data_IF_942456526128
#
_entry.id   IF_942456526128
#
_cell.length_a   1.000
_cell.length_b   1.000
_cell.length_c   1.000
_cell.angle_alpha   90.00
_cell.angle_beta   90.00
_cell.angle_gamma   90.00
#
_symmetry.space_group_name_H-M   'P 1'
#
loop_
_entity.id
_entity.type
_entity.pdbx_description
1 polymer ?
#
# COMPACT_ATOMS: atom_id res chain seq x y z
N UNK A 1 -8.08 25.15 29.41
CA UNK A 1 -6.49 25.10 29.08
C UNK A 1 -5.44 24.98 29.15
N UNK A 2 -4.62 23.77 29.37
CA UNK A 2 -3.70 23.30 29.86
C UNK A 2 -2.65 24.52 29.35
N UNK A 3 -2.31 25.90 30.54
CA UNK A 3 -1.07 26.79 30.01
C UNK A 3 0.00 26.15 30.54
N UNK A 4 0.62 25.58 31.48
CA UNK A 4 1.64 24.51 31.34
C UNK A 4 2.55 24.33 30.12
N UNK A 5 1.29 22.94 29.52
CA UNK A 5 1.85 22.74 28.39
C UNK A 5 2.23 23.91 26.89
N UNK A 6 1.52 24.57 27.23
CA UNK A 6 1.62 25.94 25.99
C UNK A 6 2.58 26.33 26.37
N UNK A 7 2.98 26.71 27.82
CA UNK A 7 4.69 27.50 27.87
C UNK A 7 5.48 26.94 27.67
N UNK A 8 5.80 25.70 27.79
CA UNK A 8 6.64 24.58 27.76
C UNK A 8 6.82 24.27 26.01
N UNK A 9 5.52 24.51 25.56
CA UNK A 9 6.17 24.43 24.22
C UNK A 9 6.39 25.34 23.38
N UNK A 10 6.04 26.58 23.87
CA UNK A 10 6.39 28.05 23.62
C UNK A 10 8.22 28.16 23.67
N UNK A 11 8.65 27.77 25.02
CA UNK A 11 9.52 27.74 25.75
C UNK A 11 10.90 26.91 25.20
N UNK A 12 10.48 25.87 24.41
CA UNK A 12 11.17 24.69 23.44
C UNK A 12 10.80 25.49 22.02
N UNK A 13 10.01 26.48 21.35
CA UNK A 13 10.31 26.44 20.40
C UNK A 13 10.67 27.73 20.23
N UNK A 14 10.78 28.60 21.24
CA UNK A 14 11.99 30.55 21.78
C UNK A 14 13.89 29.40 21.68
N UNK A 15 13.94 28.75 22.20
CA UNK A 15 14.90 27.70 22.19
C UNK A 15 15.45 27.13 21.09
N UNK A 16 15.04 26.82 20.29
CA UNK A 16 15.06 26.30 18.95
C UNK A 16 14.92 27.26 17.98
N UNK A 17 14.66 28.56 17.92
CA UNK A 17 14.55 29.24 17.14
C UNK A 17 15.94 30.02 17.53
N UNK A 18 16.40 30.51 18.78
CA UNK A 18 17.74 30.85 19.21
C UNK A 18 19.23 30.29 18.92
N UNK A 19 19.35 29.18 19.08
CA UNK A 19 20.00 28.37 18.51
C UNK A 19 20.06 26.96 17.08
N UNK A 20 19.40 27.75 16.35
CA UNK A 20 19.24 27.66 14.41
C UNK A 20 18.88 26.24 14.56
N UNK A 21 18.75 25.53 15.21
CA UNK A 21 17.65 24.35 15.36
C UNK A 21 16.47 24.06 14.37
N UNK A 22 15.92 25.27 14.42
CA UNK A 22 14.30 25.64 14.06
C UNK A 22 14.70 25.62 12.43
N UNK A 23 15.59 26.64 12.37
CA UNK A 23 15.90 26.82 10.53
C UNK A 23 16.61 25.51 9.86
N UNK A 24 17.05 25.31 10.67
CA UNK A 24 17.95 23.44 9.95
C UNK A 24 16.93 22.95 9.60
N UNK A 25 15.61 22.49 10.38
CA UNK A 25 14.68 21.74 10.33
C UNK A 25 13.61 21.99 9.22
N UNK A 26 13.62 23.91 9.22
CA UNK A 26 12.95 24.13 7.86
C UNK A 26 13.45 24.07 6.88
N UNK A 27 14.65 24.24 6.28
CA UNK A 27 15.84 24.34 5.11
C UNK A 27 15.63 22.48 5.32
N UNK A 28 15.59 21.91 5.85
CA UNK A 28 15.58 20.06 5.57
C UNK A 28 14.46 19.56 4.93
N UNK A 29 13.26 20.41 4.97
CA UNK A 29 11.90 20.12 4.80
C UNK A 29 11.89 20.81 3.29
N UNK A 30 12.17 22.11 2.87
CA UNK A 30 12.29 23.09 2.02
C UNK A 30 10.86 24.03 2.42
N UNK A 31 10.97 24.30 3.55
CA UNK A 31 9.87 24.84 4.31
C UNK A 31 9.94 26.46 4.47
N UNK A 32 11.32 26.64 4.14
CA UNK A 32 12.00 28.20 4.66
C UNK A 32 11.25 29.52 4.14
N UNK A 33 10.19 29.06 2.72
CA UNK A 33 9.44 30.58 2.54
C UNK A 33 8.02 30.06 2.80
N UNK A 34 7.81 29.43 3.74
CA UNK A 34 6.69 29.19 4.33
C UNK A 34 6.93 29.33 5.74
N UNK A 35 7.80 29.47 6.36
CA UNK A 35 8.22 29.92 7.67
C UNK A 35 7.86 31.49 8.24
N UNK A 36 7.09 31.92 8.32
CA UNK A 36 7.02 32.86 8.61
C UNK A 36 6.86 33.58 9.87
N UNK A 37 8.68 32.77 10.53
CA UNK A 37 8.76 33.75 11.95
C UNK A 37 9.73 34.54 11.82
N UNK A 38 9.72 36.07 12.03
CA UNK A 38 10.27 36.76 12.69
C UNK A 38 10.07 36.84 13.81
N UNK A 39 11.18 37.13 14.85
CA UNK A 39 11.32 37.60 16.33
C UNK A 39 10.15 38.22 16.50
N UNK A 40 9.60 39.31 15.96
CA UNK A 40 8.25 40.08 15.74
C UNK A 40 6.41 39.54 16.17
N UNK A 41 7.14 38.38 15.71
CA UNK A 41 5.81 37.53 15.51
C UNK A 41 5.94 36.02 16.44
N UNK A 42 7.39 36.43 17.20
CA UNK A 42 7.07 35.53 18.74
C UNK A 42 6.67 36.14 19.60
N UNK A 43 6.13 38.07 19.83
CA UNK A 43 5.37 38.45 21.33
C UNK A 43 4.21 38.08 21.32
N UNK A 44 4.04 36.36 21.55
CA UNK A 44 2.45 36.32 21.86
C UNK A 44 2.29 35.93 23.53
N UNK A 45 3.22 36.57 24.00
CA UNK A 45 3.57 36.41 25.47
C UNK A 45 3.33 37.50 26.91
N UNK A 46 2.13 38.04 27.33
CA UNK A 46 1.99 38.09 28.83
C UNK A 46 0.32 38.47 28.46
N UNK A 47 -0.60 37.73 29.37
CA UNK A 47 -1.76 37.94 29.87
C UNK A 47 -2.88 39.35 28.69
N UNK A 48 -1.95 39.57 27.46
CA UNK A 48 -2.76 40.24 26.62
C UNK A 48 -3.47 39.81 26.02
N UNK A 49 -4.40 40.66 25.53
CA UNK A 49 -5.42 40.44 24.40
C UNK A 49 -4.77 39.99 22.76
N UNK A 50 -5.01 38.63 22.62
CA UNK A 50 -4.52 38.77 21.02
C UNK A 50 -4.46 39.81 20.47
N UNK A 51 -3.68 40.48 19.70
CA UNK A 51 -3.95 41.05 18.75
C UNK A 51 -4.54 40.48 17.29
N UNK A 52 -5.63 41.27 16.90
CA UNK A 52 -6.48 41.04 15.91
C UNK A 52 -5.28 41.33 14.70
N UNK A 53 -4.98 40.05 14.03
CA UNK A 53 -4.26 39.69 12.59
C UNK A 53 -5.56 40.08 11.71
N UNK A 54 -5.44 41.49 11.34
CA UNK A 54 -5.82 41.90 10.10
C UNK A 54 -5.41 41.42 9.01
N UNK A 55 -6.06 40.05 8.15
CA UNK A 55 -5.74 39.25 7.14
C UNK A 55 -5.34 39.99 5.69
N UNK A 56 -6.43 41.06 5.74
CA UNK A 56 -6.70 41.97 4.84
C UNK A 56 -5.30 42.93 4.64
N UNK A 57 -4.21 43.14 5.56
CA UNK A 57 -2.96 43.60 5.66
C UNK A 57 -2.36 42.72 5.15
N UNK A 58 -2.21 41.62 5.35
CA UNK A 58 -1.57 40.30 5.14
C UNK A 58 -1.40 40.35 3.51
N UNK A 59 -2.62 40.41 3.10
CA UNK A 59 -3.03 39.90 1.68
C UNK A 59 -2.51 41.28 0.96
N UNK A 60 -2.37 43.06 1.42
CA UNK A 60 -1.67 43.72 0.42
C UNK A 60 -0.38 43.59 0.73
N UNK A 61 -0.05 43.31 1.54
CA UNK A 61 1.73 42.58 1.81
C UNK A 61 2.11 41.91 0.46
N UNK A 62 1.18 40.59 0.60
CA UNK A 62 1.68 39.88 -0.53
C UNK A 62 1.76 40.17 -2.02
N UNK A 63 0.42 41.10 -1.91
CA UNK A 63 0.28 41.93 -3.67
C UNK A 63 1.20 42.40 -3.91
N UNK A 64 1.83 43.17 -3.09
CA UNK A 64 3.00 44.19 -3.11
C UNK A 64 4.23 43.39 -3.25
N UNK A 65 4.32 42.39 -2.80
CA UNK A 65 5.63 41.50 -2.81
C UNK A 65 5.80 40.57 -4.43
N UNK A 66 4.36 40.49 -4.47
CA UNK A 66 3.91 39.40 -5.61
C UNK A 66 4.42 40.87 -7.12
N UNK A 67 4.72 41.79 -7.24
CA UNK A 67 4.73 42.66 -8.18
C UNK A 67 6.09 43.02 -8.16
N UNK A 68 7.46 42.47 -7.50
CA UNK A 68 8.85 42.51 -7.81
C UNK A 68 9.00 40.83 -7.31
N UNK A 69 8.43 39.79 -6.61
CA UNK A 69 9.09 38.30 -7.26
C UNK A 69 8.82 38.05 -8.46
N UNK A 70 9.79 38.50 -9.26
CA UNK A 70 10.13 37.67 -10.53
C UNK A 70 10.14 36.16 -9.84
N UNK A 71 9.02 35.59 -10.34
CA UNK A 71 8.44 33.95 -9.41
C UNK A 71 9.64 33.44 -8.88
N UNK A 72 8.72 33.31 -7.87
CA UNK A 72 9.34 32.14 -6.71
C UNK A 72 9.48 31.09 -7.89
N UNK A 73 10.14 30.29 -8.61
CA UNK A 73 10.62 29.51 -8.63
C UNK A 73 10.20 28.35 -8.29
N UNK A 74 8.80 28.04 -7.32
CA UNK A 74 8.83 26.84 -6.37
C UNK A 74 9.84 26.16 -7.56
N UNK A 75 10.65 25.57 -6.38
CA UNK A 75 11.48 24.76 -7.52
C UNK A 75 10.94 23.23 -8.21
N UNK A 76 10.21 23.79 -9.24
CA UNK A 76 9.33 22.63 -10.08
C UNK A 76 10.02 21.47 -9.68
N UNK A 77 10.98 20.86 -9.43
CA UNK A 77 11.86 19.56 -9.84
C UNK A 77 11.47 19.09 -10.67
N UNK A 78 12.19 19.55 -11.92
CA UNK A 78 11.24 19.23 -13.26
C UNK A 78 10.61 17.90 -13.66
N UNK A 79 9.38 17.71 -14.46
CA UNK A 79 9.02 16.20 -14.57
C UNK A 79 10.10 14.83 -14.29
N UNK A 80 11.44 15.41 -14.43
CA UNK A 80 12.31 14.29 -14.37
C UNK A 80 12.62 13.74 -12.95
N UNK A 81 12.53 14.98 -11.86
CA UNK A 81 12.66 14.93 -10.54
C UNK A 81 11.92 14.45 -10.34
N UNK A 82 10.51 14.95 -10.38
CA UNK A 82 9.43 13.42 -10.08
C UNK A 82 9.31 12.07 -10.89
N UNK A 83 9.62 12.15 -11.81
CA UNK A 83 9.89 10.68 -12.23
C UNK A 83 10.86 9.66 -11.58
N UNK A 84 12.07 10.36 -11.27
CA UNK A 84 13.28 9.45 -10.52
C UNK A 84 12.73 9.44 -8.93
N UNK A 85 12.04 10.37 -8.24
CA UNK A 85 11.52 9.89 -6.75
C UNK A 85 9.99 9.07 -6.61
N UNK A 86 9.70 8.95 -8.17
CA UNK A 86 8.17 7.77 -8.01
C UNK A 86 8.88 6.44 -8.50
N UNK A 87 9.91 6.60 -9.22
CA UNK A 87 11.51 5.53 -9.68
C UNK A 87 11.15 4.76 -8.56
N UNK A 88 12.31 5.56 -7.12
CA UNK A 88 12.38 4.81 -6.05
C UNK A 88 11.09 4.12 -5.22
N UNK A 89 9.84 4.94 -5.28
CA UNK A 89 8.79 4.25 -4.76
C UNK A 89 8.18 2.96 -5.21
N UNK A 90 8.80 3.07 -6.65
CA UNK A 90 8.24 1.73 -7.67
C UNK A 90 8.73 0.53 -6.80
N UNK A 91 10.06 0.66 -6.39
CA UNK A 91 10.82 -0.48 -6.54
C UNK A 91 9.84 -1.03 -4.50
N UNK A 92 9.40 -0.57 -3.71
CA UNK A 92 8.84 -0.92 -2.44
C UNK A 92 7.22 -1.02 -2.83
N UNK A 93 6.36 -0.14 -3.92
CA UNK A 93 5.51 -1.21 -4.81
C UNK A 93 5.92 -2.38 -5.49
N UNK A 94 7.07 -2.78 -6.08
CA UNK A 94 7.35 -3.81 -6.38
C UNK A 94 7.47 -5.06 -5.38
N UNK A 95 8.04 -4.39 -4.87
CA UNK A 95 8.49 -5.19 -3.66
C UNK A 95 7.17 -6.05 -2.63
N UNK A 96 5.92 -4.85 -2.32
CA UNK A 96 4.68 -5.48 -1.93
C UNK A 96 4.45 -6.69 -2.89
N UNK A 97 4.13 -6.21 -4.13
CA UNK A 97 3.71 -7.37 -5.07
C UNK A 97 4.18 -8.34 -5.13
N UNK A 98 6.12 -8.76 -5.12
CA UNK A 98 6.45 -9.87 -5.22
C UNK A 98 6.22 -10.66 -3.59
N UNK A 99 6.40 -10.08 -2.94
CA UNK A 99 6.54 -10.84 -1.71
C UNK A 99 5.05 -11.23 -1.47
N UNK A 100 3.89 -10.45 -2.05
CA UNK A 100 2.55 -10.70 -1.54
C UNK A 100 2.28 -12.10 -2.29
N UNK A 101 2.41 -11.80 -3.47
CA UNK A 101 2.37 -13.42 -4.34
C UNK A 101 3.46 -14.50 -4.22
N UNK A 102 4.36 -14.16 -3.71
CA UNK A 102 5.02 -15.17 -3.24
C UNK A 102 4.75 -15.97 -2.00
N UNK A 103 4.14 -15.12 -1.18
CA UNK A 103 3.54 -16.49 0.38
C UNK A 103 1.82 -16.48 0.18
N UNK A 104 1.27 -15.82 -1.01
CA UNK A 104 -0.16 -15.81 -1.28
C UNK A 104 -0.62 -17.20 -1.62
N UNK A 105 0.51 -17.06 -3.22
CA UNK A 105 0.27 -18.56 -3.98
C UNK A 105 -0.07 -19.86 -3.11
N UNK A 106 0.95 -20.07 -2.50
CA UNK A 106 1.46 -21.20 -1.50
C UNK A 106 0.32 -21.64 -0.74
N UNK A 107 0.37 -20.15 0.19
CA UNK A 107 -0.64 -20.09 1.27
C UNK A 107 -2.19 -20.50 1.01
N UNK A 108 -2.54 -19.79 -0.09
CA UNK A 108 -4.08 -20.09 -0.97
C UNK A 108 -4.03 -21.34 -0.72
N UNK A 109 -2.66 -22.88 -1.76
CA UNK A 109 -2.95 -24.03 -1.90
C UNK A 109 -2.85 -24.97 -0.37
N UNK A 110 -2.65 -24.04 0.59
CA UNK A 110 -2.86 -24.48 1.51
C UNK A 110 -4.05 -24.82 2.36
N UNK A 111 -4.59 -23.67 2.23
CA UNK A 111 -6.00 -23.16 2.70
C UNK A 111 -7.07 -24.07 1.86
N UNK A 112 -7.32 -23.93 0.65
CA UNK A 112 -7.92 -24.69 -0.42
C UNK A 112 -7.54 -26.22 -0.06
N UNK A 113 -6.57 -26.82 0.73
CA UNK A 113 -6.43 -27.89 0.63
C UNK A 113 -7.22 -28.39 1.91
N UNK A 114 -7.24 -27.44 3.17
CA UNK A 114 -7.77 -27.35 4.49
C UNK A 114 -9.21 -27.61 4.08
N UNK A 115 -9.89 -26.64 3.20
CA UNK A 115 -11.27 -26.36 3.02
C UNK A 115 -11.84 -27.37 2.22
N UNK A 116 -10.96 -28.54 1.42
CA UNK A 116 -11.23 -29.76 1.27
C UNK A 116 -11.17 -30.82 1.93
N UNK A 117 -10.54 -30.46 3.07
CA UNK A 117 -10.42 -31.83 4.12
C UNK A 117 -11.69 -32.72 4.27
N UNK A 118 -11.65 -34.08 4.97
CA UNK A 118 -12.29 -34.85 5.33
C UNK A 118 -12.81 -33.95 6.99
N UNK A 119 -12.43 -33.03 7.64
CA UNK A 119 -12.49 -32.90 9.17
C UNK A 119 -13.02 -31.59 8.76
N UNK A 120 -14.58 -31.85 9.19
CA UNK A 120 -15.65 -31.24 9.46
C UNK A 120 -15.07 -29.33 9.74
N UNK A 121 -14.04 -29.58 10.71
CA UNK A 121 -14.05 -28.57 12.29
C UNK A 121 -12.67 -27.38 10.81
N UNK A 122 -12.09 -28.07 10.43
CA UNK A 122 -10.60 -27.48 9.49
C UNK A 122 -11.51 -26.81 8.29
N UNK A 123 -12.64 -27.37 7.53
CA UNK A 123 -13.10 -27.19 6.92
C UNK A 123 -13.89 -25.84 6.72
N UNK A 124 -14.58 -26.19 8.24
CA UNK A 124 -15.65 -25.01 8.46
C UNK A 124 -14.40 -23.69 9.05
N UNK A 125 -13.53 -23.79 9.45
CA UNK A 125 -12.44 -22.63 9.62
C UNK A 125 -12.29 -22.05 8.25
N UNK A 126 -11.70 -23.28 7.39
CA UNK A 126 -11.55 -22.35 6.51
C UNK A 126 -12.17 -21.49 5.67
N UNK A 127 -13.62 -22.00 5.82
CA UNK A 127 -14.84 -21.41 5.60
C UNK A 127 -15.14 -20.00 5.98
N UNK A 128 -14.51 -19.96 7.00
CA UNK A 128 -14.90 -18.82 8.02
C UNK A 128 -13.67 -17.90 7.74
N UNK A 129 -12.62 -18.31 7.48
CA UNK A 129 -11.71 -17.45 7.42
C UNK A 129 -11.21 -16.30 5.89
N UNK A 130 -11.81 -17.64 4.91
CA UNK A 130 -12.32 -16.76 3.59
C UNK A 130 -13.13 -16.36 3.58
N UNK A 131 -14.91 -16.19 4.25
CA UNK A 131 -16.01 -15.70 4.25
C UNK A 131 -14.95 -14.02 4.77
N UNK A 132 -14.28 -14.07 5.98
CA UNK A 132 -13.82 -12.96 6.42
C UNK A 132 -13.02 -12.12 5.50
N UNK A 133 -12.32 -12.49 4.93
CA UNK A 133 -11.28 -11.86 4.14
C UNK A 133 -11.63 -11.28 3.16
N UNK A 134 -12.53 -12.15 2.04
CA UNK A 134 -13.20 -12.22 1.25
C UNK A 134 -14.43 -10.60 1.16
N UNK A 135 -15.41 -10.61 2.64
CA UNK A 135 -16.31 -10.06 2.85
C UNK A 135 -15.75 -8.68 3.47
N UNK A 136 -14.75 -8.40 3.93
CA UNK A 136 -14.40 -7.18 4.62
C UNK A 136 -13.34 -6.49 3.79
N UNK A 137 -13.49 -5.10 3.79
CA UNK A 137 -12.25 -4.25 2.87
C UNK A 137 -10.82 -4.71 3.44
N UNK A 138 -9.91 -4.64 2.36
CA UNK A 138 -8.70 -4.97 2.46
C UNK A 138 -8.03 -3.75 3.20
N UNK A 139 -7.95 -3.11 3.20
CA UNK A 139 -7.96 -1.50 3.68
C UNK A 139 -8.00 -1.57 5.64
N UNK A 140 -9.15 -2.16 5.61
CA UNK A 140 -9.40 -2.69 7.26
C UNK A 140 -8.73 -3.51 7.81
N UNK A 141 -8.34 -4.79 6.54
CA UNK A 141 -7.71 -5.11 7.10
C UNK A 141 -6.35 -4.92 7.44
N UNK A 142 -5.50 -4.67 6.57
CA UNK A 142 -4.26 -4.06 6.90
C UNK A 142 -3.72 -2.45 8.28
N UNK A 143 -4.89 -2.07 8.26
CA UNK A 143 -5.02 -1.27 9.42
C UNK A 143 -5.41 -2.33 11.42
N UNK A 144 -5.99 -3.21 11.10
CA UNK A 144 -6.29 -4.29 11.83
C UNK A 144 -4.72 -5.08 12.15
N UNK A 145 -3.89 -5.60 10.81
CA UNK A 145 -3.01 -5.89 11.16
C UNK A 145 -1.70 -5.56 11.76
N UNK A 146 -1.46 -4.04 11.33
CA UNK A 146 -0.84 -2.94 11.78
C UNK A 146 -1.19 -2.26 13.32
N UNK A 147 -2.37 -2.44 13.94
CA UNK A 147 -2.25 -1.97 15.27
C UNK A 147 -2.99 -3.20 15.91
N UNK A 148 -2.84 -4.27 15.85
CA UNK A 148 -3.47 -5.20 16.40
C UNK A 148 -1.99 -5.98 17.58
N UNK A 149 -0.95 -5.39 17.71
CA UNK A 149 0.07 -5.69 18.03
C UNK A 149 0.58 -4.76 19.28
N UNK A 150 -0.56 -3.44 18.86
CA UNK A 150 -0.24 -2.50 19.95
C UNK A 150 -1.17 -2.54 20.89
N UNK A 151 -2.65 -2.85 20.59
CA UNK A 151 -3.70 -2.35 20.95
C UNK A 151 -4.29 -4.46 21.86
N UNK A 152 -3.91 -4.99 21.60
CA UNK A 152 -3.75 -6.55 21.57
C UNK A 152 -2.91 -6.95 22.69
N UNK A 153 -1.82 -6.54 22.57
CA UNK A 153 -0.56 -7.75 23.13
C UNK A 153 0.57 -6.16 24.13
N UNK A 154 0.03 -4.84 23.64
CA UNK A 154 1.03 -3.63 24.32
C UNK A 154 2.68 -3.64 23.94
N UNK A 155 2.65 -3.99 22.39
CA UNK A 155 3.77 -4.51 21.39
C UNK A 155 4.11 -2.73 21.18
N UNK A 156 5.17 -2.34 21.53
CA UNK A 156 5.80 -0.62 20.40
C UNK A 156 5.89 -1.76 19.18
N UNK A 157 5.59 -0.96 18.02
CA UNK A 157 5.95 -1.05 16.78
C UNK A 157 7.12 -0.56 16.29
N UNK A 158 8.10 -1.43 15.73
CA UNK A 158 9.25 -0.43 15.53
C UNK A 158 8.82 0.24 13.69
N UNK A 159 9.42 1.22 13.29
CA UNK A 159 8.99 1.57 11.56
C UNK A 159 9.05 0.43 10.94
N UNK A 160 9.97 -0.30 11.02
CA UNK A 160 10.29 -1.40 10.01
C UNK A 160 9.21 -2.47 9.96
N UNK A 161 8.49 -2.33 10.96
CA UNK A 161 6.71 -3.14 11.07
C UNK A 161 5.78 -3.12 9.95
N UNK A 162 6.14 -1.72 9.38
CA UNK A 162 4.81 -1.35 8.62
C UNK A 162 5.01 -2.30 7.22
N UNK A 163 6.27 -2.58 6.97
CA UNK A 163 6.91 -3.73 5.78
C UNK A 163 5.62 -4.84 5.85
N UNK A 164 6.69 -5.24 7.28
CA UNK A 164 5.87 -6.67 7.28
C UNK A 164 4.23 -6.90 7.65
N UNK A 165 3.33 -5.69 8.27
CA UNK A 165 1.97 -5.79 8.34
C UNK A 165 1.21 -5.45 7.01
N UNK A 166 2.09 -4.77 5.97
CA UNK A 166 1.99 -4.79 4.60
C UNK A 166 1.89 -6.15 3.97
N UNK A 167 3.04 -6.75 3.79
CA UNK A 167 3.24 -7.83 3.22
C UNK A 167 2.59 -9.03 4.02
N UNK A 168 2.29 -9.14 5.21
CA UNK A 168 1.09 -9.63 6.37
C UNK A 168 -0.02 -9.54 5.74
N UNK A 169 -0.76 -8.61 5.61
CA UNK A 169 -2.45 -8.00 5.32
C UNK A 169 -2.38 -8.87 4.09
N UNK A 170 -1.54 -8.34 3.11
CA UNK A 170 -1.67 -8.54 1.78
C UNK A 170 -1.44 -9.96 1.42
N UNK A 171 -0.70 -10.84 2.11
CA UNK A 171 -0.92 -12.31 1.95
C UNK A 171 -1.60 -13.27 2.20
N UNK A 172 -2.28 -12.52 3.92
CA UNK A 172 -3.58 -13.26 4.13
C UNK A 172 -5.02 -12.56 3.52
N UNK A 173 -4.75 -11.42 2.85
CA UNK A 173 -5.92 -11.25 1.97
C UNK A 173 -6.27 -12.12 0.88
N UNK A 174 -5.17 -11.82 -0.01
CA UNK A 174 -5.03 -12.29 -1.16
C UNK A 174 -4.68 -14.09 -1.46
N UNK A 175 -4.63 -14.55 -0.10
CA UNK A 175 -4.57 -16.19 -0.01
C UNK A 175 -5.62 -16.78 -0.11
N UNK A 176 -6.95 -15.77 0.54
CA UNK A 176 -8.38 -16.39 0.48
C UNK A 176 -8.75 -16.34 -0.75
N UNK A 177 -8.42 -15.47 -1.49
CA UNK A 177 -8.71 -15.55 -3.37
C UNK A 177 -8.57 -16.31 -3.88
N UNK A 178 -7.28 -16.83 -3.57
CA UNK A 178 -6.57 -17.82 -4.28
C UNK A 178 -7.11 -19.44 -4.05
N UNK A 179 -6.96 -19.31 -2.65
CA UNK A 179 -7.62 -20.92 -1.84
C UNK A 179 -9.35 -21.12 -2.73
N UNK A 180 -10.14 -20.19 -2.93
CA UNK A 180 -11.21 -20.05 -3.22
C UNK A 180 -11.14 -20.08 -4.94
N UNK A 181 -9.93 -19.69 -5.69
CA UNK A 181 -10.12 -20.32 -7.13
C UNK A 181 -8.94 -21.51 -7.25
N UNK A 182 -8.55 -21.99 -6.56
CA UNK A 182 -7.76 -23.35 -6.48
C UNK A 182 -8.81 -24.15 -6.31
N UNK A 183 -9.70 -24.19 -5.32
CA UNK A 183 -10.85 -24.79 -5.08
C UNK A 183 -11.61 -25.16 -6.01
N UNK A 184 -12.35 -24.16 -6.88
CA UNK A 184 -13.34 -24.03 -7.84
C UNK A 184 -12.79 -24.96 -9.05
N UNK A 185 -11.05 -24.17 -9.47
CA UNK A 185 -10.58 -25.18 -10.44
C UNK A 185 -10.58 -26.50 -9.81
N UNK A 186 -9.94 -27.02 -8.81
CA UNK A 186 -10.18 -28.85 -8.88
C UNK A 186 -11.58 -29.13 -9.23
N UNK A 187 -12.83 -28.48 -8.67
CA UNK A 187 -13.70 -29.23 -8.46
C UNK A 187 -14.51 -28.79 -9.73
N UNK A 188 -14.31 -28.05 -11.22
CA UNK A 188 -14.44 -27.99 -12.26
C UNK A 188 -13.69 -29.31 -13.29
N UNK A 189 -13.38 -29.95 -12.66
CA UNK A 189 -12.60 -30.80 -13.23
C UNK A 189 -13.69 -32.35 -13.31
N UNK A 190 -14.65 -32.70 -14.49
CA UNK A 190 -15.56 -33.55 -14.45
C UNK A 190 -14.89 -35.04 -13.58
N UNK A 191 -15.21 -35.80 -13.21
CA UNK A 191 -15.25 -37.04 -11.85
C UNK A 191 -14.71 -38.20 -12.77
N UNK A 192 -15.14 -38.23 -14.39
CA UNK A 192 -14.92 -39.19 -14.91
C UNK A 192 -13.69 -39.39 -15.40
N UNK A 193 -12.44 -38.40 -15.22
CA UNK A 193 -11.49 -37.81 -14.88
C UNK A 193 -10.95 -38.53 -13.77
N UNK A 194 -11.33 -38.39 -13.06
CA UNK A 194 -10.91 -39.54 -11.64
C UNK A 194 -11.03 -41.08 -11.39
N UNK A 195 -12.85 -41.50 -12.39
CA UNK A 195 -13.16 -42.49 -12.49
C UNK A 195 -12.04 -43.52 -13.50
N UNK A 196 -11.95 -42.65 -14.35
CA UNK A 196 -10.69 -43.38 -15.59
C UNK A 196 -9.49 -43.96 -15.13
N UNK A 197 -8.84 -42.63 -14.07
CA UNK A 197 -7.42 -42.61 -13.30
C UNK A 197 -7.75 -44.17 -12.66
N UNK A 198 -9.01 -44.44 -12.01
CA UNK A 198 -8.88 -45.91 -10.91
C UNK A 198 -8.66 -46.75 -11.69
N UNK A 199 -9.62 -46.70 -12.76
CA UNK A 199 -9.85 -47.98 -13.75
C UNK A 199 -8.34 -48.32 -14.19
N UNK A 200 -7.59 -47.27 -14.62
CA UNK A 200 -6.03 -47.37 -14.97
C UNK A 200 -5.02 -48.45 -14.13
N UNK A 201 -5.51 -47.90 -12.68
CA UNK A 201 -4.57 -48.33 -11.39
C UNK A 201 -4.18 -47.43 -10.76
N UNK A 202 -4.60 -46.31 -11.05
CA UNK A 202 -3.89 -44.68 -10.70
C UNK A 202 -3.96 -44.73 -9.23
N UNK A 203 -3.04 -44.92 -8.22
CA UNK A 203 -2.81 -44.50 -6.83
C UNK A 203 -3.79 -42.81 -6.73
N UNK A 204 -4.46 -42.28 -5.66
CA UNK A 204 -4.70 -40.85 -5.16
C UNK A 204 -4.27 -39.86 -5.69
N UNK A 205 -2.54 -40.28 -5.29
CA UNK A 205 -1.20 -39.32 -5.19
C UNK A 205 -1.18 -39.39 -6.68
N UNK A 206 -1.15 -40.14 -7.84
CA UNK A 206 -0.44 -40.13 -8.93
C UNK A 206 -1.97 -39.68 -9.84
N UNK A 207 -3.46 -39.98 -9.86
CA UNK A 207 -4.45 -39.19 -10.18
C UNK A 207 -4.41 -37.91 -10.46
N UNK A 208 -3.79 -37.20 -8.99
CA UNK A 208 -4.19 -35.62 -8.50
C UNK A 208 -3.17 -35.22 -9.38
N UNK A 209 -1.62 -35.40 -9.13
CA UNK A 209 -0.39 -34.59 -9.70
C UNK A 209 -0.15 -35.20 -11.12
N UNK A 210 -0.76 -35.81 -11.85
CA UNK A 210 -0.61 -36.53 -13.13
C UNK A 210 -2.01 -36.56 -14.32
N UNK A 211 -3.32 -35.82 -13.30
CA UNK A 211 -4.06 -35.63 -13.99
C UNK A 211 -4.68 -34.64 -13.72
N UNK A 212 -4.93 -34.54 -12.59
CA UNK A 212 -6.30 -33.30 -11.86
C UNK A 212 -5.09 -32.05 -11.96
N UNK A 213 -3.92 -32.19 -11.35
CA UNK A 213 -3.30 -30.87 -11.15
C UNK A 213 -2.87 -30.01 -12.01
N UNK A 214 -2.61 -31.18 -13.10
CA UNK A 214 -2.65 -30.07 -14.73
C UNK A 214 -3.46 -29.26 -15.42
N UNK A 215 -4.59 -30.34 -15.24
CA UNK A 215 -5.93 -29.57 -15.85
C UNK A 215 -6.23 -28.49 -14.98
N UNK A 216 -6.34 -28.71 -13.66
CA UNK A 216 -6.30 -27.44 -12.70
C UNK A 216 -5.54 -26.27 -13.06
N UNK A 217 -4.35 -26.26 -13.15
CA UNK A 217 -3.47 -24.96 -13.22
C UNK A 217 -4.08 -24.10 -14.67
N UNK A 218 -4.38 -25.35 -15.76
CA UNK A 218 -4.64 -24.36 -16.55
C UNK A 218 -6.01 -23.66 -16.52
N UNK A 219 -6.99 -24.17 -15.45
CA UNK A 219 -8.60 -23.41 -15.11
C UNK A 219 -8.14 -22.54 -14.51
N UNK A 220 -7.44 -22.34 -13.36
CA UNK A 220 -7.46 -21.38 -12.66
C UNK A 220 -6.56 -20.29 -13.23
N UNK A 221 -5.32 -20.53 -14.26
CA UNK A 221 -4.71 -19.10 -14.89
C UNK A 221 -5.49 -18.31 -15.35
N UNK A 222 -6.48 -17.92 -15.43
CA UNK A 222 -7.44 -16.56 -16.26
C UNK A 222 -8.11 -15.94 -14.69
N UNK A 223 -8.56 -16.25 -13.47
CA UNK A 223 -8.50 -15.83 -12.81
C UNK A 223 -7.72 -15.96 -11.61
N UNK A 224 -6.70 -16.50 -11.74
CA UNK A 224 -5.47 -15.98 -11.17
C UNK A 224 -4.90 -14.44 -11.66
N UNK A 225 -4.80 -14.39 -13.01
CA UNK A 225 -4.04 -13.32 -13.48
C UNK A 225 -5.28 -12.47 -13.61
N UNK A 226 -6.06 -12.20 -13.16
CA UNK A 226 -7.26 -11.66 -12.83
C UNK A 226 -7.33 -10.47 -11.36
N UNK A 227 -6.55 -11.94 -10.24
CA UNK A 227 -5.83 -11.08 -9.04
C UNK A 227 -4.91 -10.96 -9.12
N UNK A 228 -3.73 -11.37 -9.85
CA UNK A 228 -2.55 -10.35 -9.96
C UNK A 228 -2.03 -9.41 -10.42
N UNK A 229 -3.04 -9.01 -11.58
CA UNK A 229 -3.17 -7.53 -12.20
C UNK A 229 -4.17 -6.60 -10.95
N UNK A 230 -5.18 -7.18 -10.21
CA UNK A 230 -6.03 -6.06 -9.60
C UNK A 230 -4.94 -6.33 -8.42
N UNK A 231 -3.84 -7.23 -7.61
CA UNK A 231 -2.77 -6.64 -6.48
C UNK A 231 -1.99 -5.55 -7.00
N UNK A 232 -1.18 -5.29 -8.42
CA UNK A 232 -1.07 -4.24 -8.71
C UNK A 232 -1.43 -2.97 -8.31
N UNK A 233 -2.64 -2.89 -8.28
CA UNK A 233 -3.48 -1.50 -7.44
C UNK A 233 -4.00 -1.13 -6.91
N UNK A 234 -3.66 -2.41 -5.93
CA UNK A 234 -4.30 -2.45 -4.25
C UNK A 234 -2.80 -2.37 -3.69
N UNK A 235 -1.68 -2.38 -4.29
CA UNK A 235 -0.64 -1.93 -3.23
C UNK A 235 -0.51 -0.79 -3.22
N UNK A 236 -1.16 0.06 -3.65
CA UNK A 236 -1.64 1.73 -3.10
C UNK A 236 -2.20 1.72 -1.90
N UNK A 237 -3.06 0.53 -1.48
CA UNK A 237 -3.68 0.90 -0.34
C UNK A 237 -2.75 0.75 0.75
N UNK A 238 -1.56 0.68 0.57
CA UNK A 238 0.08 0.46 1.97
C UNK A 238 -0.17 2.12 2.21
N UNK A 239 -0.66 2.92 1.71
CA UNK A 239 -0.47 4.37 2.55
C UNK A 239 -1.82 4.24 3.23
N UNK A 240 -2.49 3.40 3.85
CA UNK A 240 -3.65 3.67 5.17
C UNK A 240 -2.31 3.71 6.21
N UNK A 241 -1.72 2.63 6.31
CA UNK A 241 -0.72 2.50 7.17
C UNK A 241 0.84 3.08 7.32
N UNK A 242 0.26 4.24 6.24
CA UNK A 242 1.68 5.19 6.41
C UNK A 242 3.26 4.36 5.52
N UNK A 243 2.75 3.41 5.11
CA UNK A 243 3.95 3.24 4.36
C UNK A 243 4.41 3.52 3.38
N UNK A 244 5.54 3.66 3.00
CA UNK A 244 6.29 4.85 1.62
C UNK A 244 6.32 4.39 0.47
N UNK A 245 5.40 3.91 -0.47
CA UNK A 245 5.50 2.67 -1.86
C UNK A 245 4.92 4.51 -2.82
N UNK A 246 5.03 4.04 -4.24
CA UNK A 246 4.94 4.83 -4.88
C UNK A 246 3.53 6.29 -5.12
N UNK A 247 2.75 5.23 -4.51
CA UNK A 247 1.45 6.51 -4.88
C UNK A 247 1.86 7.22 -3.50
N UNK A 248 1.66 6.79 -2.26
CA UNK A 248 2.32 7.53 -1.07
C UNK A 248 3.31 8.45 -1.45
N UNK A 249 4.12 8.28 -1.87
CA UNK A 249 5.30 9.23 -2.33
C UNK A 249 4.37 10.04 -3.57
N UNK A 250 3.97 9.53 -4.11
CA UNK A 250 3.30 10.97 -5.79
C UNK A 250 2.28 11.68 -4.75
N UNK A 251 1.34 11.23 -3.78
CA UNK A 251 0.36 11.84 -2.84
C UNK A 251 1.37 13.08 -2.01
N UNK A 252 2.54 13.13 -1.61
CA UNK A 252 2.87 14.11 -0.64
C UNK A 252 4.07 14.91 -1.72
N UNK A 253 4.33 14.49 -3.01
CA UNK A 253 4.86 15.99 -3.47
C UNK A 253 3.95 16.45 -4.48
N UNK A 254 2.50 15.54 -4.71
CA UNK A 254 1.35 16.65 -5.12
C UNK A 254 1.01 17.89 -4.08
N UNK A 255 1.09 17.09 -2.90
CA UNK A 255 0.70 17.97 -1.75
C UNK A 255 1.51 19.41 -1.36
N UNK A 256 2.63 18.94 -1.20
CA UNK A 256 3.80 19.91 -1.23
C UNK A 256 3.68 21.38 -2.27
N UNK A 257 3.90 20.60 -3.85
CA UNK A 257 3.60 21.23 -4.47
C UNK A 257 2.34 22.03 -5.15
N UNK A 258 1.25 21.49 -4.62
CA UNK A 258 0.05 22.00 -4.71
C UNK A 258 -0.31 21.94 -6.49
N UNK A 259 -0.16 20.94 -7.22
CA UNK A 259 -0.18 19.98 -8.27
C UNK A 259 -0.45 18.82 -8.54
N UNK A 260 -1.29 18.21 -9.02
CA UNK A 260 -1.69 16.90 -10.10
C UNK A 260 -0.45 16.50 -10.54
N UNK A 261 0.06 17.15 -10.81
CA UNK A 261 1.02 16.36 -11.90
C UNK A 261 1.47 15.40 -11.34
N UNK A 262 2.39 14.85 -10.07
CA UNK A 262 2.87 13.73 -9.31
C UNK A 262 1.97 12.66 -9.56
N UNK A 263 0.58 13.24 -9.60
CA UNK A 263 -0.46 11.82 -9.27
C UNK A 263 -0.62 11.07 -10.68
N UNK A 264 -0.62 12.32 -11.90
CA UNK A 264 -0.81 11.79 -13.20
C UNK A 264 0.54 10.70 -13.52
N UNK A 265 1.81 11.45 -13.17
CA UNK A 265 3.09 10.64 -13.46
C UNK A 265 2.80 9.07 -12.85
N UNK A 266 2.57 8.82 -11.71
CA UNK A 266 1.99 7.87 -10.93
C UNK A 266 0.98 6.90 -11.43
N UNK A 267 0.16 7.46 -11.99
CA UNK A 267 -0.88 6.92 -12.79
C UNK A 267 -0.65 5.71 -14.09
N UNK A 268 0.46 6.66 -14.47
CA UNK A 268 1.38 5.96 -15.91
C UNK A 268 1.91 4.98 -15.46
N UNK A 269 2.44 5.11 -14.55
CA UNK A 269 3.41 4.19 -13.78
C UNK A 269 3.27 3.04 -13.79
N UNK A 270 2.08 2.94 -12.77
CA UNK A 270 0.92 1.77 -12.85
C UNK A 270 0.38 1.19 -13.75
N UNK A 271 -0.20 2.11 -15.07
CA UNK A 271 -0.52 2.10 -15.85
C UNK A 271 0.51 0.71 -16.54
N UNK A 272 2.09 1.30 -17.08
CA UNK A 272 3.06 0.30 -17.63
C UNK A 272 3.34 -1.00 -16.76
N UNK A 273 3.50 -0.90 -15.39
CA UNK A 273 3.81 -1.61 -14.46
C UNK A 273 2.75 -2.71 -14.69
N UNK A 274 1.36 -2.65 -14.47
CA UNK A 274 0.22 -3.42 -15.13
C UNK A 274 -0.06 -3.95 -16.63
N UNK A 275 0.37 -3.31 -17.18
CA UNK A 275 0.60 -3.58 -18.36
C UNK A 275 1.29 -5.07 -18.68
N UNK A 276 3.09 -4.60 -17.80
CA UNK A 276 3.95 -5.57 -18.07
C UNK A 276 3.55 -6.71 -17.44
N UNK A 277 3.18 -6.84 -16.03
CA UNK A 277 2.44 -7.83 -15.77
C UNK A 277 1.11 -8.61 -16.17
N UNK A 278 0.42 -7.67 -17.41
CA UNK A 278 -0.54 -8.67 -17.85
C UNK A 278 -0.17 -9.30 -18.88
N UNK A 279 0.84 -8.48 -19.70
CA UNK A 279 1.52 -9.68 -20.79
C UNK A 279 2.21 -10.57 -20.33
N UNK A 280 3.30 -10.64 -19.38
CA UNK A 280 3.49 -11.83 -18.50
C UNK A 280 2.79 -13.11 -18.35
N UNK A 281 1.37 -12.39 -17.60
CA UNK A 281 0.82 -13.82 -17.42
C UNK A 281 -0.31 -13.57 -18.14
N UNK A 282 -0.23 -13.15 -19.88
CA UNK A 282 -0.87 -13.80 -20.92
C UNK A 282 0.05 -14.59 -21.72
N UNK A 283 1.59 -14.57 -21.09
CA UNK A 283 2.79 -15.30 -21.82
C UNK A 283 2.69 -16.35 -21.20
N UNK A 284 2.72 -17.02 -19.87
CA UNK A 284 2.58 -17.89 -19.22
C UNK A 284 1.42 -18.60 -19.48
N UNK A 285 0.08 -18.38 -19.42
CA UNK A 285 -1.21 -18.62 -20.20
C UNK A 285 -1.14 -19.35 -21.22
N UNK A 286 -0.79 -18.71 -22.55
CA UNK A 286 -0.23 -19.20 -23.36
C UNK A 286 0.49 -20.51 -23.38
N UNK A 287 1.67 -20.64 -22.83
CA UNK A 287 2.95 -21.55 -22.93
C UNK A 287 2.01 -23.00 -21.95
N UNK A 288 1.24 -22.71 -21.18
CA UNK A 288 0.26 -23.62 -20.65
C UNK A 288 -1.07 -24.44 -21.25
N UNK A 289 -1.37 -23.37 -22.50
CA UNK A 289 -2.84 -23.93 -23.32
C UNK A 289 -2.15 -24.98 -24.19
N UNK A 290 -1.17 -26.08 -23.97
CA UNK A 290 -1.08 -26.78 -24.67
C UNK A 290 -1.77 -28.36 -24.86
N UNK A 291 -2.57 -28.12 -23.80
CA UNK A 291 -3.63 -29.17 -23.74
C UNK A 291 -5.13 -28.53 -24.01
N UNK A 292 -5.52 -28.76 -25.48
CA UNK A 292 -6.87 -28.65 -25.98
C UNK A 292 -7.81 -29.56 -25.62
#
# INVERSE_FOLDING_TARGET
GNTKLRDEVQKTLLTMLADGTFEQIVNKWGLKDSACLSEKDTTYIDGGKVPYVDFSKIQKKNDKTTEKSDGVKANKGGIWFIMKQLGSGMLATLSIFVFTLLFSLPLGLLIAAVRMSRFALLRWIAKIYISIMRGTPLMLQLLVVFFAPYYVFGISTPYMYRLYAVIIGFSLNYAAYFAEIYRSGIQSIPQGQREAAQVMGYGRRQTFFRIIFPQMVKRVMPPVTNEVITLVKDTSLAFAIAYTEMFTMAKQIASAQASLMPLFIAGLFYYIFNFVVAFVMEAIEKKLDYYR
#
